data_IF_130907636216
#
_entry.id   IF_130907636216
#
_cell.length_a   1.000
_cell.length_b   1.000
_cell.length_c   1.000
_cell.angle_alpha   90.00
_cell.angle_beta   90.00
_cell.angle_gamma   90.00
#
_symmetry.space_group_name_H-M   'P 1'
#
loop_
_entity.id
_entity.type
_entity.pdbx_description
1 polymer ?
#
# COMPACT_ATOMS: atom_id res chain seq x y z
N UNK A 1 35.72 64.30 -87.77
CA UNK A 1 35.05 65.86 -88.20
C UNK A 1 33.27 64.84 -87.69
N UNK A 2 32.76 65.76 -86.92
CA UNK A 2 31.73 65.83 -86.98
C UNK A 2 30.71 64.67 -86.37
N UNK A 3 30.35 64.81 -84.92
CA UNK A 3 28.87 65.05 -84.31
C UNK A 3 27.34 64.23 -84.95
N UNK A 4 26.93 63.57 -83.77
CA UNK A 4 25.28 63.39 -84.17
C UNK A 4 24.88 62.87 -82.68
N UNK A 5 24.19 63.63 -81.76
CA UNK A 5 23.33 63.45 -80.65
C UNK A 5 22.11 63.34 -81.38
N UNK A 6 20.94 62.14 -80.74
CA UNK A 6 19.68 62.64 -80.23
C UNK A 6 18.65 61.16 -79.65
N UNK A 7 18.34 61.73 -78.59
CA UNK A 7 16.79 61.28 -77.56
C UNK A 7 15.85 60.59 -78.27
N UNK A 8 15.21 59.65 -77.01
CA UNK A 8 14.14 59.15 -76.03
C UNK A 8 12.80 59.32 -77.44
N UNK A 9 11.84 58.63 -76.90
CA UNK A 9 11.35 57.80 -75.30
C UNK A 9 9.86 56.74 -74.99
N UNK A 10 10.79 56.02 -74.36
CA UNK A 10 9.30 55.39 -73.61
C UNK A 10 8.32 54.45 -74.05
N UNK A 11 8.04 53.47 -73.29
CA UNK A 11 6.64 52.86 -72.97
C UNK A 11 6.46 51.24 -72.95
N UNK A 12 6.39 50.53 -71.87
CA UNK A 12 5.64 49.45 -71.18
C UNK A 12 5.34 48.17 -71.78
N UNK A 13 5.84 47.17 -71.04
CA UNK A 13 4.70 45.90 -70.22
C UNK A 13 5.62 44.52 -70.62
N UNK A 14 6.02 44.26 -69.14
CA UNK A 14 4.86 43.90 -67.69
C UNK A 14 5.04 42.07 -67.67
N UNK A 15 5.68 41.61 -67.07
CA UNK A 15 5.20 40.23 -66.03
C UNK A 15 6.63 39.55 -66.56
N UNK A 16 7.75 39.64 -65.70
CA UNK A 16 8.49 38.06 -65.76
C UNK A 16 8.15 37.20 -64.44
N UNK A 17 7.43 36.41 -65.02
CA UNK A 17 7.77 34.84 -64.21
C UNK A 17 6.98 34.52 -63.10
N UNK A 18 6.10 34.11 -63.29
CA UNK A 18 5.83 32.90 -62.07
C UNK A 18 6.61 32.27 -61.16
N UNK A 19 6.29 32.32 -60.15
CA UNK A 19 6.96 31.77 -58.80
C UNK A 19 6.05 31.24 -58.39
N UNK A 20 6.18 29.59 -59.52
CA UNK A 20 5.54 28.41 -58.90
C UNK A 20 6.44 28.28 -57.99
N UNK A 21 5.57 28.09 -56.44
CA UNK A 21 5.36 27.62 -54.96
C UNK A 21 5.98 26.29 -55.49
N UNK A 22 6.89 25.50 -55.32
CA UNK A 22 7.48 24.32 -55.19
C UNK A 22 7.06 23.90 -53.51
N UNK A 23 6.21 23.46 -53.56
CA UNK A 23 5.39 22.63 -52.76
C UNK A 23 5.94 20.97 -52.59
N UNK A 24 7.21 20.98 -51.93
CA UNK A 24 7.63 19.49 -51.55
C UNK A 24 7.11 18.45 -50.94
N UNK A 25 6.16 18.01 -51.83
CA UNK A 25 5.50 16.46 -51.55
C UNK A 25 6.73 16.20 -50.05
N UNK A 26 6.22 16.11 -48.78
CA UNK A 26 6.93 15.13 -48.05
C UNK A 26 6.20 13.79 -48.33
N UNK A 27 7.26 12.73 -47.82
CA UNK A 27 7.46 11.27 -48.80
C UNK A 27 6.03 10.66 -47.49
N UNK A 28 5.00 10.11 -47.83
CA UNK A 28 4.01 9.05 -47.59
C UNK A 28 4.55 8.45 -46.00
N UNK A 29 5.40 7.97 -46.30
CA UNK A 29 6.34 7.10 -45.48
C UNK A 29 6.78 7.76 -44.46
N UNK A 30 6.85 9.15 -44.24
CA UNK A 30 7.62 9.53 -42.60
C UNK A 30 5.52 9.91 -41.81
N UNK A 31 4.78 9.94 -42.94
CA UNK A 31 3.53 9.91 -42.35
C UNK A 31 3.12 8.88 -41.68
N UNK A 32 3.22 7.64 -42.16
CA UNK A 32 2.67 6.26 -42.12
C UNK A 32 3.82 5.72 -40.61
N UNK A 33 4.71 6.31 -41.13
CA UNK A 33 5.47 6.02 -39.44
C UNK A 33 5.14 6.12 -38.19
N UNK A 34 5.11 7.86 -38.28
CA UNK A 34 4.33 8.71 -37.31
C UNK A 34 3.12 8.18 -36.76
N UNK A 35 2.13 7.52 -37.93
CA UNK A 35 0.85 7.21 -37.35
C UNK A 35 0.80 5.46 -36.81
N UNK A 36 2.11 4.67 -37.22
CA UNK A 36 2.62 3.42 -36.90
C UNK A 36 2.97 3.35 -35.26
N UNK A 37 3.52 4.72 -35.27
CA UNK A 37 4.42 5.07 -34.22
C UNK A 37 3.33 5.32 -32.45
N UNK A 38 2.27 6.03 -33.46
CA UNK A 38 0.97 6.90 -32.45
C UNK A 38 0.17 5.39 -31.91
N UNK A 39 -0.03 4.70 -32.90
CA UNK A 39 -0.88 3.50 -32.63
C UNK A 39 0.17 2.44 -31.65
N UNK A 40 1.38 2.83 -31.69
CA UNK A 40 1.60 1.38 -30.86
C UNK A 40 1.90 2.16 -29.27
N UNK A 41 2.11 3.59 -29.03
CA UNK A 41 2.18 4.25 -27.99
C UNK A 41 0.82 3.92 -27.78
N UNK A 42 -0.12 3.88 -28.11
CA UNK A 42 -2.14 3.55 -27.59
C UNK A 42 -1.98 2.54 -27.08
N UNK A 43 -1.41 1.36 -27.76
CA UNK A 43 -1.42 0.33 -27.44
C UNK A 43 -0.81 -0.16 -26.16
N UNK A 44 0.49 0.45 -26.04
CA UNK A 44 1.36 0.58 -24.60
C UNK A 44 0.20 1.09 -23.40
N UNK A 45 -0.48 2.39 -23.63
CA UNK A 45 -0.83 2.75 -22.53
C UNK A 45 -1.96 1.92 -22.70
N UNK A 46 -2.68 1.29 -23.21
CA UNK A 46 -4.08 0.15 -22.55
C UNK A 46 -3.89 -0.72 -22.07
N UNK A 47 -2.26 -1.55 -22.44
CA UNK A 47 -1.77 -2.89 -21.78
C UNK A 47 -1.56 -2.31 -20.47
N UNK A 48 -1.06 -1.13 -20.14
CA UNK A 48 -0.45 -0.39 -18.92
C UNK A 48 -1.29 -0.26 -18.29
N UNK A 49 -2.98 0.34 -18.86
CA UNK A 49 -3.88 0.29 -18.46
C UNK A 49 -4.66 -0.99 -17.37
N UNK A 50 -4.81 -1.46 -18.64
CA UNK A 50 -4.89 -3.37 -17.90
C UNK A 50 -4.56 -3.94 -16.92
N UNK A 51 -2.94 -3.98 -17.10
CA UNK A 51 -2.19 -4.56 -15.88
C UNK A 51 -2.46 -3.91 -14.56
N UNK A 52 -2.74 -2.54 -14.79
CA UNK A 52 -3.08 -1.66 -13.45
C UNK A 52 -4.53 -1.85 -13.05
N UNK A 53 -5.49 -1.92 -13.90
CA UNK A 53 -6.87 -2.52 -13.35
C UNK A 53 -6.53 -4.26 -12.96
N UNK A 54 -5.81 -5.17 -13.74
CA UNK A 54 -5.61 -6.25 -12.68
C UNK A 54 -4.97 -6.43 -11.61
N UNK A 55 -4.12 -5.59 -11.34
CA UNK A 55 -3.32 -5.26 -9.70
C UNK A 55 -4.15 -4.83 -8.82
N UNK A 56 -5.36 -3.78 -9.06
CA UNK A 56 -6.14 -3.41 -8.51
C UNK A 56 -7.37 -4.06 -7.70
N UNK A 57 -7.70 -5.16 -9.40
CA UNK A 57 -8.73 -5.85 -8.54
C UNK A 57 -8.52 -7.26 -7.52
N UNK A 58 -6.91 -7.45 -7.73
CA UNK A 58 -6.23 -8.17 -6.62
C UNK A 58 -5.81 -8.03 -5.40
N UNK A 59 -5.50 -6.66 -5.27
CA UNK A 59 -5.55 -5.30 -4.09
C UNK A 59 -6.69 -5.72 -3.29
N UNK A 60 -7.87 -5.68 -3.99
CA UNK A 60 -9.16 -5.67 -3.54
C UNK A 60 -9.79 -6.47 -3.19
N UNK A 61 -9.51 -7.84 -3.76
CA UNK A 61 -9.77 -9.19 -3.19
C UNK A 61 -9.08 -9.61 -2.22
N UNK A 62 -7.83 -9.34 -2.41
CA UNK A 62 -6.77 -9.97 -1.23
C UNK A 62 -6.96 -9.04 0.31
N UNK A 63 -7.62 -7.92 -0.27
CA UNK A 63 -8.51 -6.82 1.18
C UNK A 63 -9.35 -7.52 1.93
N UNK A 64 -10.51 -8.07 0.99
CA UNK A 64 -11.56 -8.54 1.23
C UNK A 64 -11.54 -9.62 2.08
N UNK A 65 -10.64 -10.45 1.72
CA UNK A 65 -10.04 -11.96 2.42
C UNK A 65 -9.34 -11.67 3.62
N UNK A 66 -8.48 -10.55 3.60
CA UNK A 66 -7.91 -10.36 5.06
C UNK A 66 -8.96 -9.63 5.95
N UNK A 67 -9.85 -9.37 5.40
CA UNK A 67 -11.09 -8.89 6.55
C UNK A 67 -11.66 -9.60 7.04
N UNK A 68 -12.60 -10.23 6.23
CA UNK A 68 -12.98 -11.92 6.33
C UNK A 68 -12.28 -12.52 7.66
N UNK A 69 -10.88 -12.95 7.10
CA UNK A 69 -10.32 -13.52 8.32
C UNK A 69 -9.95 -12.68 9.21
N UNK A 70 -10.14 -11.49 9.42
CA UNK A 70 -9.83 -10.71 10.72
C UNK A 70 -11.25 -10.55 11.34
N UNK A 71 -12.38 -11.20 11.16
CA UNK A 71 -13.30 -11.46 11.76
C UNK A 71 -13.50 -12.48 12.43
N UNK A 72 -12.42 -13.67 12.02
CA UNK A 72 -12.75 -15.07 12.94
C UNK A 72 -11.42 -14.88 14.27
N UNK A 73 -10.90 -13.98 13.80
CA UNK A 73 -9.76 -13.50 15.33
C UNK A 73 -9.96 -12.90 16.05
N UNK A 74 -9.79 -13.13 17.75
CA UNK A 74 -9.90 -12.01 18.71
C UNK A 74 -9.37 -10.61 18.66
N UNK A 75 -10.71 -10.17 19.21
CA UNK A 75 -9.80 -7.86 18.82
C UNK A 75 -8.81 -8.49 19.88
N UNK A 76 -7.69 -7.61 19.41
CA UNK A 76 -6.28 -7.05 20.62
C UNK A 76 -7.18 -6.10 21.58
N UNK A 77 -7.36 -6.57 22.30
CA UNK A 77 -7.33 -5.17 23.89
C UNK A 77 -6.06 -4.51 23.66
N UNK A 78 -6.52 -3.20 24.38
CA UNK A 78 -5.75 -2.00 24.54
C UNK A 78 -4.35 -2.32 25.35
N UNK A 79 -4.83 -2.52 26.81
CA UNK A 79 -4.23 -3.09 27.84
C UNK A 79 -3.39 -4.11 27.45
N UNK A 80 -3.43 -5.05 26.33
CA UNK A 80 -2.86 -5.97 26.06
C UNK A 80 -3.12 -7.78 26.69
N UNK A 81 -3.92 -7.48 27.55
CA UNK A 81 -4.30 -8.40 28.24
C UNK A 81 -4.50 -9.88 27.78
N UNK A 82 -5.26 -10.07 26.43
CA UNK A 82 -5.12 -10.77 25.54
C UNK A 82 -3.97 -10.76 24.45
N UNK A 83 -2.99 -10.09 24.96
CA UNK A 83 -1.93 -10.55 23.40
C UNK A 83 -1.84 -11.87 22.97
N UNK A 84 -1.29 -12.43 23.64
CA UNK A 84 -0.68 -14.14 23.82
C UNK A 84 -1.74 -14.86 22.72
N UNK A 85 -3.15 -14.60 23.28
CA UNK A 85 -4.43 -15.63 22.59
C UNK A 85 -4.47 -14.69 21.11
N UNK A 86 -4.02 -13.81 21.03
CA UNK A 86 -4.18 -12.84 19.52
C UNK A 86 -2.95 -13.63 19.16
N UNK A 87 -2.10 -12.92 19.71
CA UNK A 87 -0.57 -13.55 18.64
C UNK A 87 -0.51 -15.03 18.27
N UNK A 88 -1.25 -15.54 18.46
CA UNK A 88 -1.29 -16.96 18.39
C UNK A 88 -2.34 -17.34 17.22
N UNK A 89 -3.42 -16.27 17.73
CA UNK A 89 -4.65 -16.86 16.50
C UNK A 89 -4.18 -16.14 15.32
N UNK A 90 -3.19 -14.83 14.91
CA UNK A 90 -2.77 -14.41 13.95
C UNK A 90 -1.94 -15.44 13.68
N UNK A 91 -0.76 -15.51 13.90
CA UNK A 91 0.40 -17.09 13.65
C UNK A 91 -0.61 -17.90 13.17
N UNK A 92 -1.47 -18.52 13.31
CA UNK A 92 -2.60 -19.78 12.75
C UNK A 92 -3.03 -19.39 11.50
N UNK A 93 -3.75 -18.50 11.23
CA UNK A 93 -4.29 -17.57 10.08
C UNK A 93 -3.49 -17.19 8.75
N UNK A 94 -1.97 -16.50 9.67
CA UNK A 94 -0.81 -16.77 8.66
C UNK A 94 0.01 -17.95 8.15
N UNK A 95 -0.55 -18.99 9.34
CA UNK A 95 0.13 -20.68 8.91
C UNK A 95 -0.59 -20.78 7.73
N UNK A 96 -1.77 -20.89 8.15
CA UNK A 96 -3.08 -21.13 6.91
C UNK A 96 -2.89 -20.93 5.57
N UNK A 97 -3.09 -19.56 5.86
CA UNK A 97 -3.54 -18.77 4.17
C UNK A 97 -1.79 -18.96 3.71
N UNK A 98 -0.91 -19.13 4.21
CA UNK A 98 0.74 -19.56 3.20
C UNK A 98 0.91 -20.40 3.16
N UNK A 99 0.23 -21.44 3.89
CA UNK A 99 0.42 -22.60 3.47
C UNK A 99 1.73 -23.27 4.36
N UNK A 100 1.68 -23.08 5.52
CA UNK A 100 3.08 -23.23 6.04
C UNK A 100 3.20 -24.38 7.33
N UNK A 101 3.90 -25.07 7.58
CA UNK A 101 4.14 -26.04 8.90
C UNK A 101 4.57 -25.50 10.13
N UNK A 102 5.11 -24.42 9.56
CA UNK A 102 6.23 -23.98 10.66
C UNK A 102 5.35 -22.33 11.25
N UNK A 103 5.39 -21.58 12.04
CA UNK A 103 5.12 -20.46 12.64
C UNK A 103 5.41 -19.68 11.84
N UNK A 104 5.12 -18.60 11.25
CA UNK A 104 4.81 -17.03 10.74
C UNK A 104 5.63 -15.75 11.44
N UNK A 105 5.48 -15.54 12.79
CA UNK A 105 5.64 -15.12 13.95
C UNK A 105 7.22 -15.41 14.50
N UNK A 106 7.51 -16.68 14.35
CA UNK A 106 9.08 -16.79 14.92
C UNK A 106 9.65 -15.77 16.08
N UNK A 107 9.96 -15.73 16.98
CA UNK A 107 10.91 -15.03 17.59
C UNK A 107 12.04 -14.87 17.32
N UNK A 108 13.03 -16.09 16.48
CA UNK A 108 14.17 -15.57 16.22
C UNK A 108 14.57 -15.29 14.85
N UNK A 109 13.39 -15.56 14.14
CA UNK A 109 13.45 -15.38 12.37
C UNK A 109 11.88 -15.44 12.10
N UNK A 110 11.41 -13.63 11.91
CA UNK A 110 10.13 -13.78 11.34
C UNK A 110 10.03 -14.07 10.21
N UNK A 111 8.72 -13.84 9.47
CA UNK A 111 8.61 -14.81 7.47
C UNK A 111 7.96 -13.67 7.10
N UNK A 112 8.24 -12.30 7.52
CA UNK A 112 7.58 -10.94 7.03
C UNK A 112 8.52 -10.66 5.39
N UNK A 113 10.13 -10.85 5.83
CA UNK A 113 10.85 -10.47 4.67
C UNK A 113 10.28 -11.49 3.21
N UNK A 114 9.32 -12.66 3.48
CA UNK A 114 8.87 -13.25 2.36
C UNK A 114 7.82 -13.10 1.31
N UNK A 115 7.19 -12.06 2.18
CA UNK A 115 5.63 -11.62 1.70
C UNK A 115 6.35 -10.37 0.18
N UNK A 116 5.46 -10.53 -0.80
CA UNK A 116 5.44 -9.44 -1.82
C UNK A 116 4.82 -8.10 -1.63
N UNK A 117 4.73 -7.21 -1.75
CA UNK A 117 4.04 -5.73 -1.69
C UNK A 117 2.58 -6.42 -1.56
N UNK A 118 1.77 -7.08 -2.09
CA UNK A 118 0.36 -7.49 -2.15
C UNK A 118 0.03 -8.36 -0.78
N UNK A 119 0.60 -9.13 -0.60
CA UNK A 119 0.79 -10.18 0.45
C UNK A 119 0.50 -8.87 1.85
N UNK A 120 1.89 -8.10 1.99
CA UNK A 120 2.65 -7.34 2.81
C UNK A 120 1.23 -6.19 3.44
N UNK A 121 0.52 -5.98 2.12
CA UNK A 121 -0.43 -5.04 2.75
C UNK A 121 -1.84 -5.80 3.20
N UNK A 122 -2.33 -6.94 2.51
CA UNK A 122 -3.02 -8.03 2.85
C UNK A 122 -3.02 -8.40 4.54
N UNK A 123 -1.79 -8.47 5.04
CA UNK A 123 -1.33 -8.98 6.52
C UNK A 123 -1.66 -7.46 7.44
N UNK A 124 -1.08 -6.17 6.26
CA UNK A 124 -1.52 -5.50 7.39
C UNK A 124 -3.19 -4.77 8.09
N UNK A 125 -3.93 -5.07 6.68
CA UNK A 125 -5.53 -5.46 6.64
C UNK A 125 -5.66 -5.58 7.74
N UNK A 126 -4.97 -7.20 7.67
CA UNK A 126 -5.83 -8.45 8.53
C UNK A 126 -5.76 -8.11 10.40
N UNK A 127 -4.26 -7.62 10.04
CA UNK A 127 -3.92 -7.18 11.45
C UNK A 127 -4.53 -6.02 11.94
N UNK A 128 -5.20 -4.84 11.67
CA UNK A 128 -5.64 -3.59 11.19
C UNK A 128 -7.15 -4.44 11.84
N UNK A 129 -7.82 -4.89 11.55
CA UNK A 129 -9.17 -5.29 11.13
C UNK A 129 -9.35 -6.30 12.79
N UNK A 130 -8.36 -6.64 13.49
CA UNK A 130 -8.22 -7.45 14.72
C UNK A 130 -7.71 -6.38 15.71
N UNK A 131 -8.16 -5.51 16.04
CA UNK A 131 -7.80 -4.17 16.73
C UNK A 131 -8.66 -3.52 17.58
N UNK A 132 -8.91 -3.52 18.56
CA UNK A 132 -9.98 -2.49 18.85
C UNK A 132 -9.21 -1.12 18.80
N UNK A 133 -10.77 0.02 18.74
CA UNK A 133 -10.64 1.21 18.18
C UNK A 133 -10.00 2.10 18.53
N UNK A 134 -9.46 1.81 20.16
CA UNK A 134 -8.21 2.83 20.39
C UNK A 134 -7.07 2.65 19.99
N UNK A 135 -6.44 1.17 19.93
CA UNK A 135 -5.41 0.82 19.22
C UNK A 135 -5.04 1.13 17.79
N UNK A 136 -6.08 0.88 17.15
CA UNK A 136 -6.77 1.09 15.58
C UNK A 136 -6.47 2.98 14.98
N UNK A 137 -6.80 3.84 15.99
CA UNK A 137 -6.44 5.44 16.11
C UNK A 137 -4.88 5.65 16.13
N UNK A 138 -4.29 4.57 17.17
CA UNK A 138 -2.68 5.15 17.48
C UNK A 138 -2.16 4.81 15.99
N UNK A 139 -2.80 3.17 15.64
CA UNK A 139 -1.57 2.92 14.40
C UNK A 139 -1.70 3.65 13.29
N UNK A 140 -3.14 4.38 13.21
CA UNK A 140 -3.46 5.01 12.23
C UNK A 140 -2.48 6.30 11.89
N UNK A 141 -2.70 6.90 13.53
CA UNK A 141 -1.49 8.03 13.38
C UNK A 141 -0.44 8.00 13.12
N UNK A 142 -0.02 6.88 13.40
CA UNK A 142 1.84 6.59 12.89
C UNK A 142 2.30 6.41 11.55
N UNK A 143 1.07 6.24 10.53
CA UNK A 143 0.96 6.32 9.30
C UNK A 143 1.86 4.99 8.82
N UNK A 144 1.75 3.75 9.53
CA UNK A 144 2.54 2.47 9.23
C UNK A 144 1.75 1.50 8.19
N UNK A 145 2.53 1.37 7.27
CA UNK A 145 2.15 0.72 6.26
C UNK A 145 2.61 -0.51 5.74
N UNK A 146 3.97 -0.67 6.64
CA UNK A 146 4.38 -2.39 6.36
C UNK A 146 3.92 -3.11 7.88
N UNK A 147 3.14 -4.59 7.07
CA UNK A 147 3.07 -5.21 8.37
C UNK A 147 3.98 -5.81 9.45
N UNK A 148 5.25 -5.89 9.46
CA UNK A 148 6.46 -6.02 10.30
C UNK A 148 6.20 -4.88 11.37
N UNK A 149 6.36 -3.54 10.84
CA UNK A 149 6.39 -2.68 11.39
C UNK A 149 5.36 -2.47 12.85
N UNK A 150 3.73 -2.84 11.65
CA UNK A 150 2.86 -2.96 12.80
C UNK A 150 3.00 -3.67 13.84
N UNK A 151 3.13 -5.19 13.36
CA UNK A 151 3.42 -6.17 14.19
C UNK A 151 4.19 -5.75 15.60
N UNK A 152 5.15 -5.14 15.07
CA UNK A 152 6.40 -4.95 16.20
C UNK A 152 5.82 -3.73 17.32
N UNK A 153 5.46 -3.02 16.81
CA UNK A 153 4.90 -1.59 17.55
C UNK A 153 3.64 -2.05 18.36
N UNK A 154 2.90 -3.00 17.79
CA UNK A 154 1.67 -3.90 18.94
C UNK A 154 2.48 -5.02 19.52
N UNK A 155 3.93 -5.19 19.08
CA UNK A 155 4.06 -6.17 20.29
C UNK A 155 4.80 -5.57 21.31
N UNK A 156 5.43 -4.56 21.21
CA UNK A 156 6.10 -3.55 22.12
C UNK A 156 5.14 -3.01 23.13
N UNK A 157 4.02 -2.38 22.68
CA UNK A 157 3.12 -1.97 23.70
C UNK A 157 1.85 -2.98 24.12
N UNK A 158 1.08 -4.18 23.52
CA UNK A 158 0.46 -4.53 24.39
C UNK A 158 1.45 -5.99 25.13
N UNK A 159 2.46 -6.54 24.53
CA UNK A 159 2.79 -7.32 25.26
C UNK A 159 3.81 -7.14 26.58
N UNK A 160 4.35 -6.00 26.47
CA UNK A 160 4.80 -5.47 27.69
C UNK A 160 3.11 -4.50 29.37
N UNK A 161 2.45 -3.96 28.34
CA UNK A 161 1.29 -3.62 28.87
C UNK A 161 0.55 -5.39 29.59
N UNK A 162 0.56 -6.07 28.61
CA UNK A 162 -0.23 -7.47 29.43
C UNK A 162 0.83 -8.09 30.68
N UNK A 163 2.00 -7.55 30.39
CA UNK A 163 2.60 -8.22 31.45
C UNK A 163 2.78 -7.38 33.07
N UNK A 164 2.51 -5.73 32.46
CA UNK A 164 2.03 -4.87 33.79
C UNK A 164 0.90 -5.09 34.59
N UNK A 165 0.12 -5.25 33.47
CA UNK A 165 -2.07 -5.72 33.87
C UNK A 165 -1.63 -7.04 35.02
N UNK A 166 -1.33 -8.03 34.58
CA UNK A 166 -0.81 -9.08 35.73
C UNK A 166 -0.66 -8.66 36.70
N UNK A 167 0.97 -8.24 36.86
CA UNK A 167 1.84 -8.01 37.66
C UNK A 167 0.99 -7.31 38.83
N UNK A 168 -0.13 -5.98 38.57
CA UNK A 168 -0.84 -5.20 39.23
C UNK A 168 -2.11 -6.30 39.48
N UNK A 169 -2.66 -7.03 38.74
CA UNK A 169 -3.84 -8.15 39.46
C UNK A 169 -3.39 -8.62 40.79
N UNK A 170 -1.84 -9.38 40.47
CA UNK A 170 -1.27 -10.35 41.64
C UNK A 170 -0.76 -9.94 42.66
N UNK A 171 -0.23 -7.97 42.19
CA UNK A 171 -0.20 -7.52 43.92
C UNK A 171 -1.62 -7.49 44.06
N UNK A 172 -3.20 -6.56 43.29
CA UNK A 172 -4.41 -6.79 44.24
C UNK A 172 -4.30 -7.86 45.36
N UNK A 173 -4.52 -9.45 44.51
CA UNK A 173 -4.92 -10.71 45.32
C UNK A 173 -4.09 -10.82 46.73
N UNK A 174 -2.59 -10.65 46.58
CA UNK A 174 -1.75 -10.98 47.23
C UNK A 174 -2.16 -9.59 48.60
N UNK A 175 -2.66 -8.14 48.56
CA UNK A 175 -3.29 -7.22 49.52
C UNK A 175 -4.96 -7.76 50.15
N UNK A 176 -5.47 -8.68 49.13
CA UNK A 176 -6.71 -9.00 49.55
C UNK A 176 -6.45 -10.03 50.66
N UNK A 177 -5.52 -11.13 49.78
CA UNK A 177 -5.20 -12.03 50.80
C UNK A 177 -4.40 -11.77 52.45
N UNK A 178 -3.71 -10.63 52.76
CA UNK A 178 -3.25 -10.55 53.90
C UNK A 178 -3.96 -9.64 54.62
N UNK A 179 -5.26 -9.02 53.66
CA UNK A 179 -6.30 -7.95 54.72
C UNK A 179 -7.12 -9.00 54.90
N UNK A 180 -6.95 -10.75 54.40
CA UNK A 180 -8.42 -11.41 54.73
C UNK A 180 -7.62 -12.95 55.09
N UNK A 181 -7.05 -12.65 56.25
CA UNK A 181 -6.86 -13.90 57.45
C UNK A 181 -6.16 -13.21 59.04
N UNK A 182 -6.93 -14.15 60.03
CA UNK A 182 -8.41 -14.65 60.42
C UNK A 182 -9.15 -14.11 60.09
N UNK A 183 -10.57 -14.44 59.58
CA UNK A 183 -11.72 -14.64 60.07
C UNK A 183 -11.62 -15.27 61.88
N UNK A 184 -11.68 -14.10 62.15
CA UNK A 184 -12.21 -14.20 63.88
C UNK A 184 -12.73 -15.23 64.09
N UNK A 185 -12.80 -16.68 65.49
CA UNK A 185 -13.26 -17.58 65.42
C UNK A 185 -14.81 -17.59 65.61
N UNK A 186 -15.43 -15.94 65.97
CA UNK A 186 -16.60 -15.27 66.13
C UNK A 186 -17.71 -15.68 65.41
N UNK A 187 -17.51 -16.61 64.66
CA UNK A 187 -18.75 -16.91 63.82
C UNK A 187 -19.06 -18.54 64.03
N UNK A 188 -18.45 -19.38 64.98
CA UNK A 188 -18.81 -20.53 65.37
C UNK A 188 -19.24 -20.88 66.57
N UNK A 189 -19.92 -19.66 67.01
CA UNK A 189 -20.71 -19.68 68.84
C UNK A 189 -22.04 -20.16 68.53
#
# INVERSE_FOLDING_TARGET
>A
MRFGVKNTPNERSADSNDSGSFERFQPATEMADDSVNHLQSQLNDLQTVMRQQNDMIASLQAAARAQALANTNPKLSFDGSNYTEWENAIDRTLQHVFVRDQTFLNDKQDNFHKLDSLQNKAVAVLMRGTLDDALLLIVESNEITASKDLFELLRSKCKMLGRHHKIILVKKILRFAAEKSPASESWLA
#
